data_IF_141604382581
#
_entry.id   IF_141604382581
#
_cell.length_a   1.000
_cell.length_b   1.000
_cell.length_c   1.000
_cell.angle_alpha   90.00
_cell.angle_beta   90.00
_cell.angle_gamma   90.00
#
_symmetry.space_group_name_H-M   'P 1'
#
loop_
_entity.id
_entity.type
_entity.pdbx_description
1 polymer ?
#
# COMPACT_ATOMS: atom_id res chain seq x y z
N UNK A 1 37.27 22.70 3.77
CA UNK A 1 36.35 21.96 4.62
C UNK A 1 36.88 20.74 5.34
N UNK A 2 37.17 20.29 6.08
CA UNK A 2 37.41 19.24 6.62
C UNK A 2 36.19 18.13 6.61
N UNK A 3 36.12 16.73 5.53
CA UNK A 3 35.74 16.28 5.12
C UNK A 3 35.29 15.24 6.51
N UNK A 4 36.38 14.86 7.45
CA UNK A 4 35.96 14.03 8.43
C UNK A 4 36.40 14.97 9.34
N UNK A 5 35.37 14.74 10.40
CA UNK A 5 35.55 15.76 12.03
C UNK A 5 36.96 15.36 12.41
N UNK A 6 37.64 16.12 13.16
CA UNK A 6 38.84 16.10 13.96
C UNK A 6 38.36 14.71 14.78
N UNK A 7 37.42 14.79 15.99
CA UNK A 7 36.71 14.16 17.00
C UNK A 7 36.82 12.78 16.27
N UNK A 8 36.74 12.39 15.10
CA UNK A 8 36.49 11.20 14.51
C UNK A 8 38.11 10.37 14.39
N UNK A 9 38.82 11.86 13.95
CA UNK A 9 40.18 11.11 13.49
C UNK A 9 41.21 10.98 14.80
N UNK A 10 40.74 11.69 15.98
CA UNK A 10 41.52 11.74 17.04
C UNK A 10 40.98 10.32 17.85
N UNK A 11 39.58 10.02 17.12
CA UNK A 11 39.30 8.46 18.40
C UNK A 11 40.27 6.97 17.36
N UNK A 12 40.14 7.62 16.24
CA UNK A 12 40.92 6.30 15.60
C UNK A 12 42.75 6.42 15.85
N UNK A 13 42.84 7.47 15.83
CA UNK A 13 44.67 7.52 16.44
C UNK A 13 44.78 6.98 18.07
N UNK A 14 43.82 7.62 18.52
CA UNK A 14 44.29 7.51 20.38
C UNK A 14 43.74 6.00 20.86
N UNK A 15 42.40 5.11 19.94
CA UNK A 15 42.94 3.81 20.00
C UNK A 15 42.25 3.26 21.70
N UNK A 16 41.50 5.19 22.41
CA UNK A 16 41.49 5.03 23.93
C UNK A 16 39.59 4.34 23.94
N UNK A 17 39.75 3.26 25.14
CA UNK A 17 38.27 3.11 25.92
C UNK A 17 37.39 4.40 26.23
N UNK A 18 36.59 4.65 25.12
CA UNK A 18 35.81 5.67 25.57
C UNK A 18 34.48 5.61 26.93
N UNK A 19 34.25 6.58 27.41
CA UNK A 19 33.39 6.35 28.40
C UNK A 19 31.74 6.22 27.68
N UNK A 20 30.95 5.41 27.85
CA UNK A 20 29.62 5.19 27.36
C UNK A 20 28.85 6.53 26.88
N UNK A 21 28.99 7.69 27.63
CA UNK A 21 28.38 8.81 27.44
C UNK A 21 29.14 9.43 26.13
N UNK A 22 30.58 9.32 26.08
CA UNK A 22 31.08 9.79 25.02
C UNK A 22 30.90 9.12 23.52
N UNK A 23 30.50 8.17 23.64
CA UNK A 23 30.42 7.31 22.36
C UNK A 23 28.94 7.58 21.95
N UNK A 24 27.92 7.95 22.33
CA UNK A 24 26.91 8.02 22.59
C UNK A 24 26.93 9.20 22.11
N UNK A 25 27.35 10.12 22.94
CA UNK A 25 27.73 11.91 22.31
C UNK A 25 28.21 11.85 20.99
N UNK A 26 29.12 11.02 20.31
CA UNK A 26 29.69 10.52 18.63
C UNK A 26 28.62 10.47 17.71
N UNK A 27 27.89 9.29 18.57
CA UNK A 27 27.10 8.78 17.87
C UNK A 27 25.38 9.79 17.06
N UNK A 28 25.29 10.76 18.16
CA UNK A 28 24.29 11.61 18.24
C UNK A 28 24.97 12.71 17.19
N UNK A 29 26.29 12.81 17.32
CA UNK A 29 27.02 13.71 16.74
C UNK A 29 26.96 13.64 14.94
N UNK A 30 27.64 12.52 14.52
CA UNK A 30 27.68 11.60 13.72
C UNK A 30 26.22 11.96 12.85
N UNK A 31 24.90 11.60 13.87
CA UNK A 31 23.55 11.48 13.10
C UNK A 31 23.39 12.83 13.14
N UNK A 32 23.02 13.89 13.62
CA UNK A 32 23.24 15.21 13.00
C UNK A 32 23.78 15.37 11.95
N UNK A 33 24.99 15.47 11.90
CA UNK A 33 25.66 15.33 10.72
C UNK A 33 25.55 14.58 9.10
N UNK A 34 24.78 13.81 9.83
CA UNK A 34 24.13 12.95 8.60
C UNK A 34 22.73 13.71 8.08
N UNK A 35 22.02 13.83 9.02
CA UNK A 35 20.56 14.73 8.36
C UNK A 35 20.63 16.03 8.20
N UNK A 36 22.01 16.91 8.59
CA UNK A 36 22.06 17.95 8.11
C UNK A 36 23.20 17.68 6.58
N UNK A 37 23.68 16.72 6.09
CA UNK A 37 24.39 16.64 5.03
C UNK A 37 23.02 16.22 4.13
N UNK A 38 21.83 15.15 4.55
CA UNK A 38 20.73 14.91 3.64
C UNK A 38 20.01 16.16 3.43
N UNK A 39 19.54 16.86 4.15
CA UNK A 39 18.76 18.30 3.85
C UNK A 39 19.22 19.06 3.04
N UNK A 40 21.07 19.05 3.24
CA UNK A 40 21.34 20.37 2.18
C UNK A 40 21.60 19.47 1.17
N UNK A 41 21.77 18.23 0.43
CA UNK A 41 21.60 17.88 -0.45
C UNK A 41 20.03 17.84 -1.40
N UNK A 42 19.38 17.98 -0.29
CA UNK A 42 17.59 18.00 -1.00
C UNK A 42 17.44 19.63 -1.13
N UNK A 43 17.86 20.23 -0.63
CA UNK A 43 17.62 22.23 -1.16
C UNK A 43 18.58 21.74 -2.08
N UNK A 44 19.60 21.41 -2.54
CA UNK A 44 20.59 21.86 -3.98
C UNK A 44 20.00 21.02 -5.01
N UNK A 45 19.19 19.92 -4.46
CA UNK A 45 18.31 19.14 -5.90
C UNK A 45 17.13 19.69 -6.43
N UNK A 46 16.35 20.58 -5.08
CA UNK A 46 15.02 21.54 -5.19
C UNK A 46 15.73 22.71 -6.07
N UNK A 47 16.68 23.19 -5.74
CA UNK A 47 17.55 24.28 -6.05
C UNK A 47 17.76 24.12 -7.71
N UNK A 48 18.47 23.08 -7.97
CA UNK A 48 18.22 22.48 -9.68
C UNK A 48 17.42 22.07 -9.77
N UNK A 49 16.30 21.77 -9.52
CA UNK A 49 15.18 21.59 -10.30
C UNK A 49 14.04 23.18 -10.95
N UNK A 50 14.06 23.96 -9.42
CA UNK A 50 13.76 25.47 -9.87
C UNK A 50 14.37 25.63 -10.70
N UNK A 51 15.27 25.68 -11.06
CA UNK A 51 16.58 26.80 -11.89
C UNK A 51 16.36 25.82 -13.52
N UNK A 52 15.98 24.21 -13.48
CA UNK A 52 15.59 23.42 -14.86
C UNK A 52 14.31 23.96 -15.01
N UNK A 53 13.67 24.14 -14.21
CA UNK A 53 11.99 24.73 -15.04
C UNK A 53 12.26 25.82 -15.19
N UNK A 54 12.95 27.02 -14.38
CA UNK A 54 13.12 28.41 -15.71
C UNK A 54 13.60 28.81 -16.34
N UNK A 55 14.54 27.81 -16.95
CA UNK A 55 15.50 27.84 -18.12
C UNK A 55 14.23 27.04 -19.30
N UNK A 56 14.09 26.08 -18.86
CA UNK A 56 12.86 25.00 -19.60
C UNK A 56 11.94 25.95 -20.05
N UNK A 57 11.43 26.97 -18.78
CA UNK A 57 10.25 27.85 -19.50
C UNK A 57 10.68 28.90 -20.38
N UNK A 58 11.75 29.71 -19.50
CA UNK A 58 12.74 30.41 -20.92
C UNK A 58 12.76 30.42 -21.73
N UNK A 59 13.29 29.44 -22.56
CA UNK A 59 13.42 28.56 -23.81
C UNK A 59 11.70 27.88 -24.59
N UNK A 60 11.17 27.91 -23.87
CA UNK A 60 9.67 27.98 -24.91
C UNK A 60 8.63 29.35 -25.14
N UNK A 61 9.34 30.02 -24.20
CA UNK A 61 8.85 31.69 -24.54
C UNK A 61 9.67 32.44 -25.71
N UNK A 62 10.94 31.99 -26.17
CA UNK A 62 11.89 32.81 -26.69
C UNK A 62 11.80 32.00 -28.34
N UNK A 63 11.07 32.75 -29.58
CA UNK A 63 11.28 31.97 -30.84
C UNK A 63 12.66 31.78 -31.10
N UNK A 64 13.06 30.59 -31.31
CA UNK A 64 14.27 30.55 -31.94
C UNK A 64 14.75 31.02 -33.06
N UNK A 65 15.80 31.94 -32.59
CA UNK A 65 16.90 32.80 -33.45
C UNK A 65 18.29 31.59 -33.55
N UNK A 66 18.39 31.19 -34.13
CA UNK A 66 19.72 30.48 -34.48
C UNK A 66 21.21 31.11 -33.96
N UNK A 67 21.26 31.20 -33.33
CA UNK A 67 23.10 31.85 -33.06
C UNK A 67 23.25 32.11 -31.77
N UNK A 68 22.47 32.46 -30.96
CA UNK A 68 22.82 32.28 -29.07
C UNK A 68 23.63 30.71 -28.26
N UNK A 69 24.92 30.96 -28.56
CA UNK A 69 25.83 30.39 -28.26
C UNK A 69 25.20 29.85 -26.60
N UNK A 70 25.42 28.39 -26.06
CA UNK A 70 24.55 28.43 -24.95
C UNK A 70 25.71 28.90 -23.65
N UNK A 71 25.29 29.89 -22.97
CA UNK A 71 25.67 30.35 -22.13
C UNK A 71 26.08 29.05 -20.85
N UNK A 72 27.02 28.28 -21.04
CA UNK A 72 27.63 27.41 -19.91
C UNK A 72 27.43 28.06 -18.58
N UNK A 73 26.13 28.19 -17.88
CA UNK A 73 26.36 28.25 -16.83
C UNK A 73 26.90 27.43 -15.42
N UNK A 74 27.76 28.58 -14.34
CA UNK A 74 28.48 28.26 -14.03
C UNK A 74 28.02 27.58 -13.19
N UNK A 75 27.66 26.21 -13.43
CA UNK A 75 27.27 25.16 -12.27
C UNK A 75 27.95 24.26 -11.29
N UNK A 76 29.21 25.29 -11.75
CA UNK A 76 30.42 24.17 -11.43
C UNK A 76 30.50 24.16 -9.88
N UNK A 77 30.29 25.13 -9.16
CA UNK A 77 30.37 25.40 -7.52
C UNK A 77 29.36 24.50 -6.81
N UNK A 78 28.08 24.51 -7.78
CA UNK A 78 26.71 23.88 -6.71
C UNK A 78 27.34 22.22 -7.32
N UNK A 79 27.40 21.60 -8.23
CA UNK A 79 27.56 21.04 -8.27
C UNK A 79 29.40 20.08 -7.69
N UNK A 80 30.53 20.78 -6.96
CA UNK A 80 30.93 20.62 -5.84
C UNK A 80 30.88 20.56 -4.73
N UNK A 81 30.03 21.63 -4.45
CA UNK A 81 29.19 21.29 -3.13
C UNK A 81 28.33 20.47 -2.84
N UNK A 82 27.31 19.91 -4.16
CA UNK A 82 26.95 18.71 -4.09
C UNK A 82 27.98 17.20 -4.07
N UNK A 83 28.56 17.15 -4.32
CA UNK A 83 29.58 16.33 -4.60
C UNK A 83 30.35 16.10 -3.27
N UNK A 84 30.78 17.24 -2.49
CA UNK A 84 31.54 17.29 -1.33
C UNK A 84 30.35 16.96 -0.10
N UNK A 85 29.18 17.18 -0.59
CA UNK A 85 28.46 16.88 0.74
C UNK A 85 27.87 14.90 0.79
N UNK A 86 27.68 14.70 -0.75
CA UNK A 86 27.77 13.71 -0.88
C UNK A 86 28.66 12.55 -0.22
N UNK A 87 30.31 13.01 -0.62
CA UNK A 87 31.13 12.54 0.01
C UNK A 87 31.10 11.94 1.95
N UNK A 88 30.95 13.60 1.92
CA UNK A 88 30.64 14.06 3.78
C UNK A 88 29.53 12.96 4.09
N UNK A 89 28.37 12.47 3.66
CA UNK A 89 27.37 11.58 3.94
C UNK A 89 27.92 10.09 3.66
N UNK A 90 28.62 9.82 3.21
CA UNK A 90 29.26 7.84 2.37
C UNK A 90 30.06 8.63 3.97
N UNK A 91 30.92 8.93 4.18
CA UNK A 91 32.03 8.96 5.23
C UNK A 91 31.25 8.66 6.52
N UNK A 92 30.45 9.46 7.07
CA UNK A 92 29.24 9.45 7.84
C UNK A 92 28.76 7.84 8.18
N UNK A 93 28.14 7.06 7.12
CA UNK A 93 27.77 6.35 6.69
C UNK A 93 28.71 5.18 7.15
N UNK A 94 29.80 5.61 6.48
CA UNK A 94 31.12 3.93 6.54
C UNK A 94 31.34 3.87 7.86
N UNK A 95 31.43 5.01 8.23
CA UNK A 95 32.16 5.26 10.22
C UNK A 95 30.95 4.55 11.06
N UNK A 96 29.25 4.62 10.77
CA UNK A 96 28.49 3.76 11.67
C UNK A 96 28.77 2.27 11.17
N UNK A 97 29.17 2.07 9.69
CA UNK A 97 29.22 0.57 9.30
C UNK A 97 30.42 -0.24 9.97
N UNK A 98 31.43 0.69 9.95
CA UNK A 98 32.77 0.14 10.83
C UNK A 98 32.60 -0.52 11.72
N UNK A 99 31.79 0.59 12.70
CA UNK A 99 31.57 0.47 14.28
C UNK A 99 30.63 -0.81 14.50
N UNK A 100 30.01 -1.30 13.08
CA UNK A 100 28.82 -2.68 13.28
C UNK A 100 29.77 -3.86 12.71
N UNK A 101 30.76 -3.78 11.91
CA UNK A 101 31.49 -4.43 11.68
C UNK A 101 32.26 -5.05 12.37
N UNK A 102 33.05 -4.30 13.35
CA UNK A 102 33.47 -4.65 14.57
C UNK A 102 32.73 -5.37 15.63
N UNK A 103 32.18 -5.03 15.92
CA UNK A 103 31.22 -5.40 17.10
C UNK A 103 30.88 -6.97 16.03
N UNK A 104 30.61 -7.33 14.94
CA UNK A 104 30.42 -8.99 14.03
C UNK A 104 31.74 -9.47 14.24
N UNK A 105 32.75 -8.86 14.01
CA UNK A 105 33.78 -9.39 13.84
C UNK A 105 34.08 -10.01 15.40
N UNK A 106 34.04 -9.27 16.56
CA UNK A 106 34.25 -9.54 18.05
C UNK A 106 33.38 -10.98 18.23
N UNK A 107 32.14 -10.68 17.75
CA UNK A 107 31.14 -11.79 18.09
C UNK A 107 31.43 -13.40 17.47
N UNK A 108 32.02 -13.09 15.81
CA UNK A 108 32.12 -14.00 15.18
C UNK A 108 33.55 -14.68 15.81
N UNK A 109 34.48 -13.71 16.00
CA UNK A 109 35.96 -14.38 17.37
C UNK A 109 35.56 -15.30 17.85
N UNK A 110 34.00 -14.14 18.76
CA UNK A 110 34.46 -15.52 20.52
C UNK A 110 33.44 -16.24 19.80
N UNK A 111 32.73 -16.75 18.73
CA UNK A 111 31.90 -18.15 18.27
C UNK A 111 33.25 -18.92 17.77
N UNK A 112 34.26 -18.29 17.18
CA UNK A 112 35.36 -19.52 16.34
C UNK A 112 36.22 -19.75 17.76
N UNK A 113 36.33 -19.11 18.89
CA UNK A 113 37.16 -19.62 19.97
C UNK A 113 36.62 -20.41 20.76
N UNK A 114 34.79 -20.63 20.63
CA UNK A 114 33.96 -21.70 21.60
C UNK A 114 34.27 -22.44 20.72
N UNK A 115 34.55 -22.44 19.42
CA UNK A 115 34.43 -24.07 18.42
C UNK A 115 35.30 -24.54 18.49
N UNK A 116 36.92 -23.94 18.82
CA UNK A 116 37.93 -24.40 19.29
C UNK A 116 38.21 -25.37 20.50
N UNK A 117 37.27 -24.72 21.26
CA UNK A 117 37.38 -25.42 22.96
C UNK A 117 36.60 -26.43 23.13
N UNK A 118 34.90 -26.24 22.54
CA UNK A 118 33.74 -27.27 22.49
C UNK A 118 33.95 -28.38 21.11
N UNK A 119 34.34 -28.08 20.54
CA UNK A 119 34.80 -28.85 19.52
C UNK A 119 33.24 -28.90 18.57
N UNK A 120 33.27 -28.65 17.04
CA UNK A 120 32.35 -28.58 15.94
C UNK A 120 31.30 -29.35 16.30
N UNK A 121 31.20 -30.72 17.20
CA UNK A 121 29.92 -31.19 17.12
C UNK A 121 29.34 -31.00 18.62
N UNK A 122 29.84 -30.57 19.49
CA UNK A 122 29.61 -29.97 20.70
C UNK A 122 28.43 -28.66 20.17
N UNK A 123 29.30 -27.65 19.74
CA UNK A 123 28.72 -26.33 19.48
C UNK A 123 27.43 -26.46 18.28
N UNK A 124 27.33 -27.26 17.61
CA UNK A 124 26.24 -28.28 16.34
C UNK A 124 24.90 -28.52 17.51
N UNK A 125 25.65 -29.09 18.73
CA UNK A 125 24.35 -29.89 19.14
C UNK A 125 23.73 -28.52 20.11
N UNK A 126 24.51 -27.56 20.82
CA UNK A 126 24.39 -26.40 21.35
C UNK A 126 23.38 -25.61 20.37
N UNK A 127 23.34 -25.38 19.40
CA UNK A 127 23.25 -24.29 18.29
C UNK A 127 21.45 -25.09 18.10
N UNK A 128 21.73 -26.75 17.81
CA UNK A 128 20.16 -26.87 17.71
C UNK A 128 19.47 -27.24 18.74
N UNK A 129 19.67 -27.09 19.88
CA UNK A 129 19.28 -27.25 21.73
C UNK A 129 19.01 -25.93 21.71
N UNK A 130 19.47 -24.90 21.34
CA UNK A 130 19.28 -23.84 21.45
C UNK A 130 17.79 -23.11 20.39
N UNK A 131 17.46 -23.88 19.15
CA UNK A 131 16.88 -23.62 18.10
C UNK A 131 15.22 -23.95 18.53
N UNK A 132 15.49 -25.46 19.31
CA UNK A 132 14.23 -26.40 19.88
C UNK A 132 13.77 -25.47 20.66
N UNK A 133 14.54 -24.93 21.68
CA UNK A 133 13.90 -23.96 22.75
C UNK A 133 12.82 -22.57 22.21
N UNK A 134 13.92 -22.46 21.61
CA UNK A 134 13.39 -21.24 20.58
C UNK A 134 12.24 -21.39 20.06
N UNK A 135 11.98 -22.49 19.36
CA UNK A 135 10.47 -23.31 18.86
C UNK A 135 9.58 -23.03 19.81
N UNK A 136 9.79 -23.78 20.71
CA UNK A 136 9.17 -24.22 22.07
C UNK A 136 8.29 -23.00 22.67
N UNK A 137 9.44 -22.39 22.42
CA UNK A 137 8.68 -20.77 23.43
C UNK A 137 8.01 -20.18 22.35
N UNK A 138 8.25 -20.08 20.86
CA UNK A 138 7.55 -19.20 20.26
C UNK A 138 5.78 -20.01 20.39
N UNK A 139 6.06 -21.00 20.36
CA UNK A 139 4.81 -21.73 20.41
C UNK A 139 3.88 -22.43 21.65
N UNK A 140 4.97 -22.29 22.69
CA UNK A 140 4.36 -22.11 23.82
C UNK A 140 3.81 -20.34 23.90
N UNK A 141 4.24 -19.40 23.61
CA UNK A 141 4.06 -17.85 23.69
C UNK A 141 2.51 -17.55 22.54
N UNK A 142 2.37 -18.16 22.06
CA UNK A 142 1.92 -17.88 20.87
C UNK A 142 0.17 -19.07 21.14
N UNK A 143 0.47 -19.79 21.14
CA UNK A 143 -0.66 -20.91 22.72
C UNK A 143 -0.92 -20.09 23.79
N UNK A 144 -0.38 -19.60 24.76
CA UNK A 144 -1.04 -18.47 25.69
C UNK A 144 -1.71 -17.09 25.02
N UNK A 145 -0.75 -16.56 24.04
CA UNK A 145 -1.73 -15.59 23.29
C UNK A 145 -2.90 -15.60 22.74
N UNK A 146 -2.88 -16.97 22.01
CA UNK A 146 -3.96 -17.65 21.77
C UNK A 146 -5.21 -17.37 22.47
N UNK A 147 -4.90 -17.57 23.54
CA UNK A 147 -6.18 -17.63 24.74
C UNK A 147 -6.73 -16.76 25.19
N UNK A 148 -5.82 -15.06 24.70
CA UNK A 148 -6.55 -13.86 24.99
C UNK A 148 -6.51 -13.01 23.77
N UNK A 149 -6.14 -13.57 22.73
CA UNK A 149 -6.28 -12.69 21.49
C UNK A 149 -8.04 -13.01 21.17
N UNK A 150 -8.66 -12.12 21.52
CA UNK A 150 -10.23 -12.03 20.51
C UNK A 150 -9.88 -12.20 18.96
N UNK A 151 -10.71 -13.07 18.09
CA UNK A 151 -10.66 -12.87 17.02
C UNK A 151 -11.02 -11.57 16.30
N UNK A 152 -10.29 -10.62 15.57
CA UNK A 152 -10.92 -9.49 15.18
C UNK A 152 -12.20 -9.83 14.48
N UNK A 153 -13.39 -8.96 14.46
CA UNK A 153 -14.37 -8.99 14.19
C UNK A 153 -14.62 -9.10 12.51
N UNK A 154 -15.14 -10.20 11.89
CA UNK A 154 -14.39 -9.95 10.49
C UNK A 154 -15.25 -8.54 9.94
N UNK A 155 -14.77 -8.01 9.33
CA UNK A 155 -14.82 -6.47 8.14
C UNK A 155 -16.00 -6.97 7.84
N UNK A 156 -17.62 -6.88 8.02
CA UNK A 156 -18.49 -6.79 7.02
C UNK A 156 -18.66 -5.35 6.12
N UNK A 157 -18.87 -6.07 5.06
CA UNK A 157 -19.00 -4.72 3.89
C UNK A 157 -19.92 -3.75 4.52
N UNK A 158 -20.93 -4.10 5.39
CA UNK A 158 -21.75 -2.79 6.08
C UNK A 158 -20.86 -2.15 7.40
N UNK A 159 -20.12 -2.33 7.65
CA UNK A 159 -19.18 -1.65 8.80
C UNK A 159 -17.92 -1.25 7.80
N UNK A 160 -17.77 -1.74 6.64
CA UNK A 160 -16.40 -1.06 5.78
C UNK A 160 -17.07 0.18 4.92
N UNK A 161 -18.35 -0.30 4.64
CA UNK A 161 -18.84 0.93 3.87
C UNK A 161 -18.95 2.20 4.96
N UNK A 162 -19.37 1.84 6.07
CA UNK A 162 -19.86 2.79 7.16
C UNK A 162 -18.42 3.64 7.12
N UNK A 163 -17.00 2.98 7.45
CA UNK A 163 -15.98 3.39 7.90
C UNK A 163 -15.21 4.56 6.31
N UNK A 164 -15.86 3.74 5.07
CA UNK A 164 -15.52 4.66 4.09
C UNK A 164 -16.49 6.36 3.86
N UNK A 165 -17.78 6.13 4.60
CA UNK A 165 -18.71 7.10 4.83
C UNK A 165 -18.09 8.09 5.84
N UNK A 166 -17.47 7.53 6.92
CA UNK A 166 -17.11 8.09 8.15
C UNK A 166 -15.84 8.83 7.57
N UNK A 167 -14.78 8.59 6.64
CA UNK A 167 -13.74 8.82 5.91
C UNK A 167 -12.48 8.02 7.19
N UNK A 168 -12.83 7.44 7.48
CA UNK A 168 -11.31 6.19 7.99
C UNK A 168 -11.08 5.48 7.35
N UNK A 169 -11.70 4.81 6.26
CA UNK A 169 -11.39 3.83 5.38
C UNK A 169 -11.52 4.63 3.74
N UNK A 170 -10.79 4.21 2.92
CA UNK A 170 -11.07 4.84 1.13
C UNK A 170 -11.86 3.30 0.54
N UNK A 171 -12.29 3.30 -0.52
CA UNK A 171 -12.86 3.00 -1.08
C UNK A 171 -11.79 1.65 -1.89
N UNK A 172 -10.70 2.89 -2.66
CA UNK A 172 -9.94 2.56 -3.33
C UNK A 172 -8.22 1.56 -2.40
N UNK A 173 -8.73 1.60 -1.21
CA UNK A 173 -7.48 0.66 -0.40
C UNK A 173 -7.70 -0.44 -0.22
N UNK A 174 -6.97 -1.31 -0.90
CA UNK A 174 -7.04 -2.85 -1.19
C UNK A 174 -5.94 -3.34 0.63
N UNK A 175 -7.18 -3.82 0.78
CA UNK A 175 -6.75 -4.03 2.47
C UNK A 175 -6.30 -4.93 1.79
N UNK A 176 -4.29 -5.14 2.39
CA UNK A 176 -3.29 -6.46 2.51
C UNK A 176 -3.91 -7.26 3.38
N UNK A 177 -4.66 -8.14 3.05
CA UNK A 177 -4.48 -9.31 4.07
C UNK A 177 -4.09 -10.24 3.33
N UNK A 178 -2.64 -9.92 4.45
CA UNK A 178 -1.87 -11.35 4.15
C UNK A 178 -2.41 -12.71 4.43
N UNK A 179 -2.72 -13.29 3.47
CA UNK A 179 -3.73 -14.66 3.89
C UNK A 179 -2.50 -15.82 2.98
N UNK A 180 -1.59 -15.44 4.09
CA UNK A 180 -0.96 -16.89 4.05
C UNK A 180 -1.89 -18.11 3.71
N UNK A 181 -1.61 -18.43 2.41
CA UNK A 181 -2.80 -19.83 1.60
C UNK A 181 -2.62 -20.78 2.86
N UNK A 182 -3.42 -21.29 3.24
CA UNK A 182 -3.84 -22.39 4.36
C UNK A 182 -2.98 -23.58 3.41
N UNK A 183 -2.06 -23.71 3.64
CA UNK A 183 -1.34 -25.14 2.96
C UNK A 183 -1.44 -25.74 3.92
N UNK A 184 -2.23 -27.31 3.64
CA UNK A 184 -2.70 -28.28 4.20
C UNK A 184 -1.20 -29.45 3.51
N UNK A 185 -0.34 -29.89 4.15
CA UNK A 185 0.84 -30.81 4.22
C UNK A 185 1.81 -30.66 4.84
N UNK A 186 2.78 -31.33 5.20
CA UNK A 186 4.27 -31.14 5.92
C UNK A 186 4.78 -29.55 5.22
N UNK A 187 5.54 -28.94 5.94
CA UNK A 187 6.12 -27.39 5.49
C UNK A 187 6.89 -27.90 4.84
N UNK A 188 8.02 -29.10 4.32
CA UNK A 188 9.00 -29.38 3.67
C UNK A 188 8.33 -30.02 2.65
N UNK A 189 7.26 -29.97 2.01
CA UNK A 189 6.34 -30.70 0.85
C UNK A 189 5.77 -29.46 -0.32
N UNK A 190 5.40 -28.74 0.46
CA UNK A 190 4.30 -27.90 -0.23
C UNK A 190 4.99 -27.06 -0.86
N UNK A 191 6.36 -26.50 -0.11
CA UNK A 191 7.39 -24.68 -0.77
C UNK A 191 8.52 -25.55 -2.32
N UNK A 192 8.44 -26.99 -1.54
CA UNK A 192 9.53 -27.79 -2.43
C UNK A 192 9.08 -28.38 -3.55
N UNK A 193 9.83 -28.32 -4.42
CA UNK A 193 9.71 -29.35 -5.77
C UNK A 193 9.73 -30.93 -5.09
N UNK A 194 8.58 -31.83 -5.68
CA UNK A 194 8.59 -33.18 -5.41
C UNK A 194 9.22 -33.57 -5.91
N UNK A 195 10.63 -34.29 -5.26
CA UNK A 195 11.28 -35.44 -6.68
C UNK A 195 11.55 -36.50 -6.37
N UNK A 196 10.71 -37.63 -4.81
CA UNK A 196 10.63 -38.36 -4.27
C UNK A 196 9.45 -39.19 -4.33
N UNK A 197 8.93 -40.65 -4.50
CA UNK A 197 7.76 -40.98 -4.72
C UNK A 197 7.06 -40.65 -3.17
N UNK A 198 7.71 -41.37 -2.35
CA UNK A 198 7.34 -41.01 -0.45
C UNK A 198 6.85 -39.69 -0.47
N UNK A 199 7.21 -38.55 -1.15
CA UNK A 199 6.82 -37.42 -0.91
C UNK A 199 5.81 -36.87 -1.85
N UNK A 200 5.43 -37.73 -2.66
CA UNK A 200 4.38 -37.80 -3.32
C UNK A 200 2.99 -38.47 -2.57
N UNK A 201 3.47 -39.65 -1.88
CA UNK A 201 2.46 -40.45 -1.24
C UNK A 201 2.16 -39.15 -0.02
N UNK A 202 3.34 -38.94 0.71
CA UNK A 202 2.47 -37.93 2.12
C UNK A 202 1.77 -36.48 1.62
N UNK A 203 2.28 -35.82 0.37
CA UNK A 203 1.47 -34.81 -0.44
C UNK A 203 -0.02 -34.90 -0.57
N UNK A 204 -0.31 -36.46 -0.96
CA UNK A 204 -1.77 -37.05 -0.81
C UNK A 204 -2.64 -37.25 0.36
N UNK A 205 -2.02 -37.16 1.38
CA UNK A 205 -2.34 -37.47 2.64
C UNK A 205 -2.96 -36.32 2.96
N UNK A 206 -3.90 -36.07 3.07
CA UNK A 206 -4.84 -34.84 4.63
C UNK A 206 -5.19 -33.53 3.40
N UNK A 207 -5.24 -34.18 2.26
CA UNK A 207 -6.15 -33.44 1.00
C UNK A 207 -8.00 -32.94 1.48
N UNK A 208 -8.08 -31.86 0.92
CA UNK A 208 -9.71 -31.65 1.16
C UNK A 208 -9.95 -32.26 0.18
N UNK A 209 -11.42 -32.83 0.47
CA UNK A 209 -12.76 -33.78 -0.38
C UNK A 209 -12.60 -32.90 -0.94
N UNK A 210 -13.32 -31.30 -1.21
CA UNK A 210 -14.03 -30.95 -2.20
C UNK A 210 -12.54 -30.06 -3.17
N UNK A 211 -13.26 -29.24 -4.57
CA UNK A 211 -12.60 -29.01 -4.44
C UNK A 211 -11.87 -27.16 -4.11
N UNK A 212 -11.19 -26.74 -4.14
CA UNK A 212 -10.52 -25.64 -3.35
C UNK A 212 -10.60 -24.61 -4.32
N UNK A 213 -11.18 -23.52 -4.07
CA UNK A 213 -10.98 -22.15 -5.04
C UNK A 213 -9.55 -21.78 -5.55
N UNK A 214 -9.08 -21.99 -6.90
CA UNK A 214 -8.45 -21.19 -7.30
C UNK A 214 -7.71 -20.06 -7.59
N UNK A 215 -8.80 -19.36 -7.91
CA UNK A 215 -8.59 -18.29 -7.47
C UNK A 215 -8.13 -17.60 -6.31
N UNK A 216 -7.14 -16.09 -6.33
CA UNK A 216 -7.24 -16.25 -4.77
C UNK A 216 -8.30 -14.66 -4.50
N UNK A 217 -8.81 -14.68 -3.42
CA UNK A 217 -9.60 -13.60 -2.71
C UNK A 217 -9.58 -12.22 -3.81
N UNK A 218 -8.51 -11.69 -3.87
CA UNK A 218 -8.09 -9.90 -4.66
C UNK A 218 -8.60 -10.77 -6.33
N UNK A 219 -8.30 -11.69 -6.56
CA UNK A 219 -8.52 -11.90 -7.84
C UNK A 219 -10.31 -11.76 -8.38
N UNK A 220 -10.82 -12.85 -7.43
CA UNK A 220 -11.99 -12.97 -7.10
C UNK A 220 -13.08 -11.36 -6.82
N UNK A 221 -12.32 -10.52 -6.13
CA UNK A 221 -12.80 -9.12 -5.97
C UNK A 221 -12.91 -8.61 -7.04
N UNK A 222 -11.27 -8.41 -7.79
CA UNK A 222 -11.48 -7.73 -9.28
C UNK A 222 -12.25 -8.29 -10.18
N UNK A 223 -12.78 -9.78 -10.88
CA UNK A 223 -13.81 -10.04 -11.05
C UNK A 223 -14.85 -9.95 -10.85
N UNK A 224 -15.28 -10.04 -9.72
CA UNK A 224 -16.68 -9.24 -9.22
C UNK A 224 -16.74 -7.48 -9.61
N UNK A 225 -15.71 -7.01 -9.55
CA UNK A 225 -16.16 -5.52 -9.85
C UNK A 225 -15.95 -5.64 -11.44
N UNK A 226 -15.32 -6.29 -11.71
CA UNK A 226 -15.47 -6.26 -13.89
C UNK A 226 -17.12 -6.95 -14.14
N UNK A 227 -17.63 -7.97 -13.26
CA UNK A 227 -18.91 -8.15 -13.76
C UNK A 227 -20.02 -7.12 -13.35
N UNK A 228 -19.80 -6.45 -12.05
CA UNK A 228 -20.83 -5.13 -11.90
C UNK A 228 -20.37 -3.72 -12.85
N UNK A 229 -19.32 -3.82 -13.47
CA UNK A 229 -19.45 -2.54 -14.12
C UNK A 229 -19.77 -2.66 -15.38
N UNK A 230 -19.99 -4.40 -16.31
CA UNK A 230 -20.29 -4.57 -17.08
C UNK A 230 -22.04 -5.06 -17.32
N UNK A 231 -22.45 -5.18 -15.67
CA UNK A 231 -23.92 -4.67 -15.69
C UNK A 231 -24.23 -3.49 -15.44
N UNK A 232 -23.37 -2.64 -14.91
CA UNK A 232 -23.86 -1.25 -15.38
C UNK A 232 -23.87 -0.86 -16.63
N UNK A 233 -22.91 -0.75 -17.49
CA UNK A 233 -23.19 -0.51 -18.84
C UNK A 233 -24.02 -1.03 -19.59
N UNK A 234 -24.39 -2.60 -19.30
CA UNK A 234 -25.65 -2.87 -20.14
C UNK A 234 -27.07 -2.25 -19.87
N UNK A 235 -26.78 -1.73 -18.56
CA UNK A 235 -28.16 -1.00 -17.90
C UNK A 235 -28.27 0.71 -18.23
N UNK A 236 -27.10 1.28 -18.76
CA UNK A 236 -26.97 2.74 -19.00
C UNK A 236 -27.37 2.30 -21.08
N UNK A 237 -26.58 1.68 -21.38
CA UNK A 237 -26.91 0.85 -23.03
C UNK A 237 -28.08 0.48 -23.34
N UNK A 238 -29.38 0.55 -22.42
CA UNK A 238 -30.39 -0.41 -22.15
C UNK A 238 -31.22 0.84 -22.06
N UNK A 239 -30.98 1.69 -21.39
CA UNK A 239 -31.78 2.66 -21.33
C UNK A 239 -31.31 4.52 -22.13
N UNK A 240 -30.25 4.03 -23.10
CA UNK A 240 -29.89 5.06 -24.12
C UNK A 240 -30.71 4.51 -25.33
N UNK A 241 -30.85 2.73 -25.16
CA UNK A 241 -31.73 2.08 -26.32
C UNK A 241 -33.09 2.92 -26.32
N UNK A 242 -33.71 2.78 -24.44
CA UNK A 242 -35.21 3.18 -24.56
C UNK A 242 -34.98 4.72 -24.93
N UNK A 243 -34.15 5.66 -24.48
CA UNK A 243 -34.02 6.48 -24.83
C UNK A 243 -34.14 7.39 -26.49
N UNK A 244 -33.41 6.39 -26.99
CA UNK A 244 -33.28 6.44 -28.35
C UNK A 244 -34.36 5.87 -29.54
N UNK A 245 -35.70 5.08 -28.83
CA UNK A 245 -36.66 5.28 -29.43
C UNK A 245 -37.69 5.61 -30.55
N UNK A 246 -37.86 5.83 -31.25
CA UNK A 246 -38.70 6.68 -32.64
C UNK A 246 -40.00 7.71 -31.94
N UNK A 247 -40.01 7.33 -30.67
CA UNK A 247 -40.91 8.26 -29.90
C UNK A 247 -40.43 9.75 -29.81
N UNK A 248 -39.29 10.23 -30.11
CA UNK A 248 -38.77 11.29 -29.38
C UNK A 248 -38.90 12.15 -30.43
N UNK A 249 -38.60 11.84 -31.65
CA UNK A 249 -39.13 12.57 -32.74
C UNK A 249 -40.34 13.60 -33.13
N UNK A 250 -41.44 13.44 -33.04
CA UNK A 250 -42.85 14.67 -32.83
C UNK A 250 -42.74 15.82 -32.03
N UNK A 251 -42.15 16.48 -31.57
CA UNK A 251 -42.07 17.68 -31.37
C UNK A 251 -41.32 19.12 -32.27
N UNK A 252 -41.67 19.17 -33.31
CA UNK A 252 -41.55 20.54 -33.80
C UNK A 252 -42.31 20.75 -34.97
N UNK A 253 -43.48 20.83 -35.09
CA UNK A 253 -44.11 22.08 -35.86
C UNK A 253 -44.92 22.85 -35.34
N UNK A 254 -44.67 24.47 -35.28
CA UNK A 254 -45.16 25.06 -34.72
C UNK A 254 -46.46 25.75 -35.82
N UNK A 255 -47.97 25.12 -35.92
CA UNK A 255 -48.71 26.01 -36.38
C UNK A 255 -50.01 25.29 -35.83
N UNK A 256 -50.66 23.97 -35.49
CA UNK A 256 -51.93 23.75 -35.59
C UNK A 256 -51.99 23.49 -33.43
N UNK A 257 -52.06 24.37 -32.64
CA UNK A 257 -52.33 24.05 -31.26
C UNK A 257 -53.86 25.06 -30.94
N UNK A 258 -54.91 23.68 -31.50
CA UNK A 258 -56.25 24.88 -30.41
C UNK A 258 -56.69 23.41 -30.42
N UNK A 259 -56.70 22.19 -31.16
CA UNK A 259 -57.65 20.88 -30.58
C UNK A 259 -57.17 19.84 -29.96
N UNK A 260 -55.50 20.15 -29.46
CA UNK A 260 -54.85 19.15 -28.69
C UNK A 260 -54.50 19.82 -27.16
N UNK A 261 -54.83 20.55 -27.18
CA UNK A 261 -54.78 21.68 -25.40
C UNK A 261 -56.32 21.50 -24.98
N UNK A 262 -57.31 21.20 -25.55
CA UNK A 262 -58.56 21.12 -25.45
C UNK A 262 -58.70 19.67 -24.94
N UNK A 263 -58.35 18.53 -25.58
CA UNK A 263 -57.77 16.71 -25.08
C UNK A 263 -57.33 16.98 -23.79
N UNK A 264 -55.77 17.58 -23.96
CA UNK A 264 -55.38 17.72 -22.60
C UNK A 264 -56.33 17.97 -21.78
N UNK A 265 -57.38 19.33 -21.55
CA UNK A 265 -57.78 19.61 -20.53
C UNK A 265 -59.10 18.46 -20.43
N UNK A 266 -59.49 18.21 -21.67
CA UNK A 266 -60.47 17.21 -21.19
C UNK A 266 -59.69 15.84 -20.18
N UNK A 267 -59.04 15.44 -20.57
CA UNK A 267 -57.97 14.18 -20.08
C UNK A 267 -58.28 14.53 -18.74
N UNK A 268 -57.65 15.83 -18.26
CA UNK A 268 -57.01 16.55 -16.74
C UNK A 268 -58.63 16.12 -16.62
N UNK A 269 -59.42 16.56 -17.01
CA UNK A 269 -60.80 16.95 -16.18
C UNK A 269 -61.38 15.47 -15.74
N UNK A 270 -61.46 14.38 -16.88
CA UNK A 270 -61.49 13.31 -16.91
C UNK A 270 -60.79 12.16 -15.42
N UNK A 271 -59.65 12.91 -15.47
CA UNK A 271 -58.75 12.35 -14.57
C UNK A 271 -59.08 12.70 -12.57
N UNK A 272 -59.45 13.72 -12.50
CA UNK A 272 -59.99 14.56 -11.68
C UNK A 272 -61.53 13.82 -11.14
N UNK A 273 -62.81 13.92 -12.37
CA UNK A 273 -63.59 13.13 -11.85
C UNK A 273 -63.69 11.96 -11.61
N UNK A 274 -62.45 11.18 -11.87
CA UNK A 274 -62.44 9.76 -11.60
C UNK A 274 -61.67 10.00 -10.45
N UNK A 275 -60.50 10.56 -10.16
CA UNK A 275 -60.36 10.65 -8.27
C UNK A 275 -61.25 10.94 -7.56
N UNK A 276 -62.41 12.05 -7.87
CA UNK A 276 -63.36 12.17 -7.00
C UNK A 276 -64.23 11.03 -6.86
N UNK A 277 -64.63 10.67 -7.93
CA UNK A 277 -65.20 8.96 -7.95
C UNK A 277 -64.97 7.98 -6.90
N UNK A 278 -63.08 7.83 -7.21
CA UNK A 278 -62.14 7.57 -6.39
C UNK A 278 -61.75 7.27 -5.01
N UNK A 279 -62.44 7.91 -4.11
CA UNK A 279 -62.04 8.42 -2.92
C UNK A 279 -60.93 7.41 -2.33
N UNK A 280 -59.47 8.17 -2.04
CA UNK A 280 -58.54 7.43 -1.09
C UNK A 280 -59.13 6.49 -0.17
N UNK A 281 -58.59 5.20 -0.23
CA UNK A 281 -59.35 4.17 1.23
C UNK A 281 -60.87 3.73 0.75
N UNK A 282 -61.69 4.00 -0.47
CA UNK A 282 -63.16 3.34 -0.70
C UNK A 282 -63.02 1.79 -0.07
N UNK A 283 -61.88 1.20 -0.39
CA UNK A 283 -62.01 -0.35 -0.10
C UNK A 283 -61.99 -0.64 1.17
N UNK A 284 -61.67 0.51 2.01
CA UNK A 284 -61.47 0.33 3.57
C UNK A 284 -62.51 0.76 4.37
N UNK A 285 -63.57 1.05 3.93
CA UNK A 285 -64.93 1.74 4.49
C UNK A 285 -65.80 0.73 4.57
N UNK A 286 -66.15 -0.26 4.36
CA UNK A 286 -66.54 -1.44 5.00
C UNK A 286 -66.21 -2.68 5.58
N UNK A 287 -64.84 -2.11 5.99
CA UNK A 287 -64.25 -3.09 6.74
C UNK A 287 -63.78 -2.36 8.83
N UNK A 288 -64.40 -1.59 8.86
CA UNK A 288 -64.37 -0.46 10.09
C UNK A 288 -66.15 -0.83 10.30
N UNK A 289 -66.80 -1.77 11.14
CA UNK A 289 -68.03 -1.68 12.08
C UNK A 289 -67.48 -0.74 13.07
N UNK A 290 -68.17 0.56 12.93
CA UNK A 290 -69.14 1.41 13.61
C UNK A 290 -69.54 0.63 14.82
N UNK A 291 -69.31 0.82 16.05
CA UNK A 291 -70.03 0.73 17.32
C UNK A 291 -70.63 2.06 17.10
#
# INVERSE_FOLDING_TARGET
MELVPKEELESYIEGASKTVADQRARKIARFKRQRAAESKLLEIKEQKERRGRSTKAAALSTPVEAGEEEVLDDDGEEEREAWITTISLAICKALDLLDMLKKEEEMLSAVKDRQSKDGDKEFSKDVLDERAKKAEAWHHDSAVRARYTKPSSPITCATFAQDVLEGRAKASQAHDHKHQPLIFGPASLVNGNITTERERMAAQVFQPSHRMPTMSIEEAGLKEMEIMNKWQERNVRLMEEANSSWHNDRKSKPGEDDDEDDAAQEKARAWDDWKDDNPRGAGNKRLTPCG
#
